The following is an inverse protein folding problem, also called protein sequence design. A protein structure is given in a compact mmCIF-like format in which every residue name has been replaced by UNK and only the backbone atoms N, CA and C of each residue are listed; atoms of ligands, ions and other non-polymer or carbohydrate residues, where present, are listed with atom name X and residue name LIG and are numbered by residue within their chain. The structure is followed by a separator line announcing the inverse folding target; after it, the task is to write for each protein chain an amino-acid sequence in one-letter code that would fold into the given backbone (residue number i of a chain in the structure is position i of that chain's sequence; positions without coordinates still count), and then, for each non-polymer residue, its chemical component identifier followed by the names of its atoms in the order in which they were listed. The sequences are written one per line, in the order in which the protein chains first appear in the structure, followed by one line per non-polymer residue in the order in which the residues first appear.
data_IF_406053975850
#
_entry.id   IF_406053975850
#
_cell.length_a   1.000
_cell.length_b   1.000
_cell.length_c   1.000
_cell.angle_alpha   90.00
_cell.angle_beta   90.00
_cell.angle_gamma   90.00
#
_symmetry.space_group_name_H-M   'P 1'
#
loop_
_entity.id
_entity.type
_entity.pdbx_description
1 polymer ?
#
# COMPACT_ATOMS: atom_id res chain seq x y z
N UNK A 1 -9.00 84.05 -156.78
CA UNK A 1 -9.22 82.18 -156.74
C UNK A 1 -8.61 81.69 -155.37
N UNK A 2 -9.12 81.02 -154.23
CA UNK A 2 -10.77 80.93 -153.73
C UNK A 2 -10.87 80.83 -152.71
N UNK A 3 -11.62 80.99 -151.81
CA UNK A 3 -11.96 81.04 -150.60
C UNK A 3 -12.39 79.60 -149.72
N UNK A 4 -12.35 78.66 -150.53
CA UNK A 4 -12.90 77.28 -150.16
C UNK A 4 -11.51 76.43 -149.15
N UNK A 5 -10.25 77.01 -149.45
CA UNK A 5 -9.38 76.21 -148.96
C UNK A 5 -9.06 76.53 -147.38
N UNK A 6 -9.75 78.08 -147.51
CA UNK A 6 -9.58 78.87 -145.68
C UNK A 6 -10.43 78.06 -144.90
N UNK A 7 -11.69 77.91 -145.12
CA UNK A 7 -12.87 77.14 -144.66
C UNK A 7 -12.48 75.73 -144.23
N UNK A 8 -11.77 74.93 -144.84
CA UNK A 8 -11.19 73.72 -144.85
C UNK A 8 -10.24 73.12 -143.90
N UNK A 9 -9.14 74.50 -143.90
CA UNK A 9 -8.28 74.43 -142.86
C UNK A 9 -8.74 74.90 -141.55
N UNK A 10 -9.68 75.69 -141.53
CA UNK A 10 -10.79 76.33 -140.32
C UNK A 10 -11.33 74.77 -139.47
N UNK A 11 -12.09 73.97 -140.33
CA UNK A 11 -12.45 72.84 -140.10
C UNK A 11 -11.40 71.91 -139.45
N UNK A 12 -10.58 71.64 -140.18
CA UNK A 12 -8.98 70.70 -139.70
C UNK A 12 -8.67 71.27 -138.57
N UNK A 13 -8.45 72.41 -138.31
CA UNK A 13 -7.53 73.01 -137.21
C UNK A 13 -9.08 72.71 -135.99
N UNK A 14 -10.21 72.79 -135.75
CA UNK A 14 -11.26 72.44 -134.89
C UNK A 14 -11.16 71.13 -134.75
N UNK A 15 -11.30 70.39 -135.13
CA UNK A 15 -11.44 68.70 -135.35
C UNK A 15 -9.57 68.85 -134.40
N UNK A 16 -8.53 68.65 -134.66
CA UNK A 16 -7.60 68.34 -134.02
C UNK A 16 -7.57 69.12 -133.09
N UNK A 17 -8.11 70.35 -132.39
CA UNK A 17 -8.54 71.13 -131.19
C UNK A 17 -9.40 70.05 -130.32
N UNK A 18 -10.88 69.64 -131.00
CA UNK A 18 -11.39 68.61 -130.40
C UNK A 18 -10.36 67.74 -130.24
N UNK A 19 -10.06 66.85 -130.82
CA UNK A 19 -9.34 65.21 -130.61
C UNK A 19 -8.27 65.72 -129.28
N UNK A 20 -7.54 66.64 -129.46
CA UNK A 20 -6.50 67.32 -128.68
C UNK A 20 -7.14 67.28 -127.10
N UNK A 21 -8.09 68.06 -127.42
CA UNK A 21 -9.34 67.94 -125.80
C UNK A 21 -9.95 66.55 -125.36
N UNK A 22 -10.46 65.84 -126.59
CA UNK A 22 -10.55 64.39 -125.86
C UNK A 22 -9.30 63.49 -125.44
N UNK A 23 -8.26 63.96 -126.11
CA UNK A 23 -7.09 62.92 -125.92
C UNK A 23 -7.31 63.21 -124.31
N UNK A 24 -6.62 64.60 -124.62
CA UNK A 24 -6.15 65.26 -122.69
C UNK A 24 -7.38 65.22 -121.52
N UNK A 25 -8.40 64.96 -122.09
CA UNK A 25 -9.64 64.51 -120.95
C UNK A 25 -9.56 63.24 -120.66
N UNK A 26 -9.34 61.98 -121.88
CA UNK A 26 -8.91 60.60 -121.08
C UNK A 26 -7.80 60.35 -120.08
N UNK A 27 -6.57 60.72 -120.64
CA UNK A 27 -5.37 61.46 -119.71
C UNK A 27 -5.43 61.79 -118.43
N UNK A 28 -6.48 62.68 -118.39
CA UNK A 28 -6.59 63.37 -117.08
C UNK A 28 -7.75 62.57 -116.00
N UNK A 29 -8.50 61.89 -116.86
CA UNK A 29 -9.78 60.97 -116.00
C UNK A 29 -8.96 59.46 -115.49
N UNK A 30 -7.72 58.78 -116.47
CA UNK A 30 -7.12 57.95 -116.48
C UNK A 30 -5.86 58.35 -115.48
N UNK A 31 -5.93 59.49 -115.41
CA UNK A 31 -4.74 60.27 -114.17
C UNK A 31 -5.38 60.39 -112.64
N UNK A 32 -6.53 60.32 -112.56
CA UNK A 32 -7.66 60.76 -111.69
C UNK A 32 -7.95 59.01 -111.46
N UNK A 33 -8.51 58.45 -112.04
CA UNK A 33 -8.36 56.99 -111.75
C UNK A 33 -7.05 56.02 -111.38
N UNK A 34 -5.98 55.85 -111.92
CA UNK A 34 -4.93 56.05 -111.29
C UNK A 34 -4.32 56.36 -110.10
N UNK A 35 -4.97 57.65 -109.61
CA UNK A 35 -4.44 58.03 -108.25
C UNK A 35 -5.23 57.49 -107.02
N UNK A 36 -6.89 57.15 -107.75
CA UNK A 36 -7.87 56.88 -106.77
C UNK A 36 -7.67 55.45 -106.37
N UNK A 37 -7.22 54.55 -107.55
CA UNK A 37 -6.72 52.89 -107.22
C UNK A 37 -5.43 52.66 -106.29
N UNK A 38 -4.57 53.96 -106.67
CA UNK A 38 -3.11 53.91 -106.20
C UNK A 38 -3.49 54.41 -104.62
N UNK A 39 -4.63 55.65 -104.35
CA UNK A 39 -4.91 55.78 -102.82
C UNK A 39 -5.70 54.03 -102.42
N UNK A 40 -6.54 53.49 -102.91
CA UNK A 40 -7.20 52.67 -102.69
C UNK A 40 -6.42 51.69 -101.66
N UNK A 41 -5.34 50.97 -102.80
CA UNK A 41 -4.02 50.13 -102.60
C UNK A 41 -3.19 50.35 -101.87
N UNK A 42 -3.00 51.97 -101.70
CA UNK A 42 -2.58 52.58 -100.31
C UNK A 42 -3.54 51.94 -98.82
N UNK A 43 -4.22 52.52 -98.98
CA UNK A 43 -5.29 51.85 -97.59
C UNK A 43 -5.27 50.52 -97.29
N UNK A 44 -5.71 49.72 -98.32
CA UNK A 44 -5.37 48.57 -98.25
C UNK A 44 -4.41 48.07 -98.02
N UNK A 45 -2.81 48.86 -98.13
CA UNK A 45 -1.88 48.40 -97.97
C UNK A 45 -1.76 48.78 -96.51
N UNK A 46 -1.89 49.76 -95.73
CA UNK A 46 -1.94 50.21 -94.64
C UNK A 46 -2.59 49.36 -93.40
N UNK A 47 -4.50 49.13 -94.06
CA UNK A 47 -4.79 48.17 -93.57
C UNK A 47 -4.56 46.43 -93.07
N UNK A 48 -3.91 46.08 -94.33
CA UNK A 48 -3.67 44.88 -93.99
C UNK A 48 -1.68 44.96 -93.57
N UNK A 49 -1.09 46.36 -93.45
CA UNK A 49 -0.25 46.43 -92.45
C UNK A 49 -0.69 46.41 -90.72
N UNK A 50 -1.72 46.96 -90.64
CA UNK A 50 -2.01 47.36 -89.03
C UNK A 50 -3.17 45.59 -88.70
N UNK A 51 -3.80 44.81 -89.81
CA UNK A 51 -3.64 43.64 -89.24
C UNK A 51 -2.50 42.86 -88.99
N UNK A 52 -1.87 42.59 -90.21
CA UNK A 52 -0.32 41.89 -89.58
C UNK A 52 -0.35 42.55 -88.22
N UNK A 53 0.06 43.63 -88.05
CA UNK A 53 1.01 44.31 -86.94
C UNK A 53 0.35 43.69 -85.44
N UNK A 54 -1.32 43.51 -85.46
CA UNK A 54 -2.22 43.14 -84.58
C UNK A 54 -2.10 41.75 -84.47
N UNK A 55 -1.76 40.95 -85.48
CA UNK A 55 -1.64 39.58 -85.83
C UNK A 55 -0.46 39.36 -84.88
N UNK A 56 0.94 40.22 -85.37
CA UNK A 56 2.20 40.03 -84.63
C UNK A 56 2.08 39.82 -82.81
N UNK A 57 1.39 41.53 -82.69
CA UNK A 57 0.98 41.37 -81.07
C UNK A 57 0.53 40.50 -80.64
N UNK A 58 -0.72 39.77 -81.05
CA UNK A 58 -1.68 38.89 -80.66
C UNK A 58 -0.45 37.61 -80.77
N UNK A 59 0.21 37.13 -81.50
CA UNK A 59 1.33 35.88 -81.56
C UNK A 59 2.30 36.44 -80.53
N UNK A 60 2.98 37.32 -80.83
CA UNK A 60 3.68 37.61 -79.35
C UNK A 60 2.97 37.48 -78.14
N UNK A 61 1.86 38.29 -77.74
CA UNK A 61 0.76 37.73 -76.53
C UNK A 61 1.05 36.25 -76.06
N UNK A 62 0.20 35.17 -76.99
CA UNK A 62 0.30 33.76 -77.13
C UNK A 62 1.63 33.08 -76.70
N UNK A 63 2.40 33.27 -77.40
CA UNK A 63 3.93 33.02 -77.66
C UNK A 63 4.31 33.46 -75.35
N UNK A 64 4.13 34.29 -75.20
CA UNK A 64 4.51 34.64 -73.95
C UNK A 64 3.22 34.44 -72.58
N UNK A 65 1.76 33.97 -72.74
CA UNK A 65 1.35 33.16 -72.07
C UNK A 65 1.51 31.65 -72.20
N UNK A 66 2.05 31.26 -73.47
CA UNK A 66 1.74 29.84 -73.87
C UNK A 66 3.51 29.44 -72.91
N UNK A 67 4.54 30.18 -72.41
CA UNK A 67 5.98 29.66 -72.04
C UNK A 67 5.44 30.46 -70.49
N UNK A 68 4.58 31.29 -70.28
CA UNK A 68 4.15 31.24 -69.14
C UNK A 68 3.41 30.17 -68.13
N UNK A 69 2.59 29.23 -68.90
CA UNK A 69 1.79 28.07 -68.77
C UNK A 69 2.72 27.19 -68.40
N UNK A 70 3.66 26.93 -69.74
CA UNK A 70 4.90 25.88 -69.67
C UNK A 70 5.63 26.10 -68.34
N UNK A 71 6.01 27.06 -68.28
CA UNK A 71 6.80 27.37 -66.59
C UNK A 71 5.97 27.13 -65.45
N UNK A 72 4.40 27.58 -65.66
CA UNK A 72 3.71 27.19 -64.41
C UNK A 72 3.58 25.56 -64.26
N UNK A 73 3.44 24.89 -65.51
CA UNK A 73 3.39 23.04 -65.32
C UNK A 73 4.61 22.24 -64.82
N UNK A 74 5.92 23.18 -65.31
CA UNK A 74 7.30 22.59 -64.86
C UNK A 74 6.99 22.78 -63.42
N UNK A 75 6.50 24.20 -62.61
CA UNK A 75 7.03 24.40 -61.56
C UNK A 75 5.66 23.59 -60.37
N UNK A 76 4.38 22.99 -60.63
CA UNK A 76 3.47 22.24 -60.49
C UNK A 76 4.25 21.04 -60.33
N UNK A 77 4.49 20.28 -61.96
CA UNK A 77 4.93 18.97 -61.64
C UNK A 77 6.10 18.94 -60.17
N UNK A 78 7.34 19.92 -60.78
CA UNK A 78 8.55 19.72 -59.52
C UNK A 78 7.43 19.89 -57.70
N UNK A 79 6.27 20.86 -57.73
CA UNK A 79 5.45 20.45 -56.62
C UNK A 79 5.02 19.19 -56.29
N UNK A 80 4.31 18.41 -57.39
CA UNK A 80 3.88 17.45 -57.23
C UNK A 80 4.71 16.12 -56.76
N UNK A 81 6.18 16.23 -57.51
CA UNK A 81 7.22 15.37 -56.92
C UNK A 81 7.64 15.84 -55.63
N UNK A 82 7.78 16.83 -55.09
CA UNK A 82 7.98 17.08 -53.59
C UNK A 82 7.09 16.82 -53.03
N UNK A 83 5.86 16.81 -52.89
CA UNK A 83 4.82 16.38 -52.31
C UNK A 83 4.83 14.71 -51.96
N UNK A 84 4.68 13.84 -53.42
CA UNK A 84 4.95 12.13 -53.28
C UNK A 84 6.11 12.13 -52.42
N UNK A 85 7.03 12.77 -52.36
CA UNK A 85 8.37 12.48 -51.62
C UNK A 85 8.50 12.86 -50.00
N UNK A 86 7.66 13.66 -49.76
CA UNK A 86 7.02 14.06 -48.50
C UNK A 86 6.05 13.17 -47.73
N UNK A 87 5.15 12.48 -48.62
CA UNK A 87 3.93 11.27 -48.19
C UNK A 87 4.59 10.60 -48.45
N UNK A 88 5.80 9.81 -48.79
CA UNK A 88 6.82 8.43 -49.15
C UNK A 88 7.34 8.71 -47.73
N UNK A 89 8.02 9.56 -47.01
CA UNK A 89 8.40 9.60 -45.86
C UNK A 89 7.55 9.93 -45.17
N UNK A 90 6.45 10.33 -45.06
CA UNK A 90 5.50 10.50 -43.63
C UNK A 90 5.15 8.73 -43.88
N UNK A 91 4.50 8.39 -44.65
CA UNK A 91 4.06 7.02 -44.64
C UNK A 91 4.71 6.12 -43.57
N UNK A 92 6.35 6.15 -44.72
CA UNK A 92 7.20 5.30 -44.07
C UNK A 92 7.82 5.28 -42.27
N UNK A 93 7.60 7.05 -42.01
CA UNK A 93 7.33 7.13 -40.12
C UNK A 93 6.68 6.51 -39.65
N UNK A 94 4.92 6.63 -40.44
CA UNK A 94 4.16 6.05 -39.39
C UNK A 94 3.85 4.53 -39.88
N UNK A 95 4.93 3.93 -40.39
CA UNK A 95 5.12 2.23 -40.57
C UNK A 95 5.77 2.08 -39.96
N UNK A 96 6.79 2.79 -39.14
CA UNK A 96 8.01 2.96 -38.27
C UNK A 96 7.13 2.82 -37.15
N UNK A 97 6.34 3.74 -36.58
CA UNK A 97 5.32 4.36 -35.23
C UNK A 97 4.80 3.33 -35.21
N UNK A 98 4.08 2.52 -35.59
CA UNK A 98 2.86 1.57 -35.97
C UNK A 98 3.74 0.10 -35.24
N UNK A 99 4.71 -0.17 -36.12
CA UNK A 99 5.93 -1.24 -35.38
C UNK A 99 6.36 -1.30 -34.38
N UNK A 100 6.42 0.02 -34.27
CA UNK A 100 6.97 0.09 -32.53
C UNK A 100 6.53 0.31 -31.49
N UNK A 101 4.97 0.67 -31.77
CA UNK A 101 3.81 0.60 -30.42
C UNK A 101 3.22 -1.03 -30.47
N UNK A 102 3.30 -1.46 -32.07
CA UNK A 102 2.90 -2.63 -31.06
C UNK A 102 3.44 -3.72 -30.14
N UNK A 103 4.49 -3.69 -30.26
CA UNK A 103 5.02 -4.16 -29.40
C UNK A 103 5.50 -3.94 -27.60
N UNK A 104 5.08 -2.18 -27.59
CA UNK A 104 4.89 -1.49 -26.68
C UNK A 104 3.80 -2.09 -25.90
N UNK A 105 1.99 -2.25 -26.45
CA UNK A 105 0.46 -3.04 -26.52
C UNK A 105 0.77 -4.10 -25.33
N UNK A 106 1.74 -5.14 -26.45
CA UNK A 106 1.97 -6.44 -25.53
C UNK A 106 3.07 -6.19 -24.76
N UNK A 107 3.88 -5.48 -24.15
CA UNK A 107 4.78 -5.11 -22.91
C UNK A 107 3.85 -4.52 -21.78
N UNK A 108 2.71 -4.18 -22.25
CA UNK A 108 1.69 -3.06 -20.98
C UNK A 108 1.01 -4.36 -20.66
N UNK A 109 0.20 -5.19 -21.29
CA UNK A 109 -0.15 -6.44 -21.60
C UNK A 109 0.46 -7.05 -20.33
N UNK A 110 1.51 -7.58 -20.54
CA UNK A 110 2.35 -8.61 -19.89
C UNK A 110 2.25 -7.83 -18.41
N UNK A 111 2.86 -6.52 -18.29
CA UNK A 111 3.77 -5.74 -17.02
C UNK A 111 1.93 -5.72 -16.74
N UNK A 112 0.71 -5.27 -16.78
CA UNK A 112 -0.59 -5.41 -16.21
C UNK A 112 -0.78 -7.16 -15.26
N UNK A 113 -0.75 -8.35 -16.35
CA UNK A 113 -1.02 -9.73 -16.34
C UNK A 113 0.35 -9.78 -14.76
N UNK A 114 1.42 -9.32 -15.03
CA UNK A 114 2.16 -9.56 -13.82
C UNK A 114 2.07 -9.21 -12.95
N UNK A 115 1.44 -7.77 -12.77
CA UNK A 115 1.00 -6.82 -11.48
C UNK A 115 0.11 -7.12 -10.83
N UNK A 116 -0.84 -7.95 -11.65
CA UNK A 116 -1.94 -8.55 -11.04
C UNK A 116 -1.80 -10.08 -10.41
N UNK A 117 -0.70 -10.80 -10.59
CA UNK A 117 -0.19 -11.51 -10.38
C UNK A 117 0.29 -11.30 -8.73
N UNK A 118 1.52 -10.59 -8.70
CA UNK A 118 1.76 -9.82 -7.98
C UNK A 118 1.15 -9.43 -6.16
N UNK A 119 -0.45 -8.70 -6.96
CA UNK A 119 -0.80 -8.43 -5.85
C UNK A 119 -1.61 -9.14 -5.54
N UNK A 120 -2.20 -10.60 -6.29
CA UNK A 120 -3.00 -11.77 -5.67
C UNK A 120 -2.22 -12.58 -4.42
N UNK A 121 -0.53 -12.33 -5.07
CA UNK A 121 0.21 -13.00 -4.11
C UNK A 121 0.60 -12.22 -3.01
N UNK A 122 0.32 -10.94 -2.80
CA UNK A 122 0.91 -10.33 -1.60
C UNK A 122 -0.47 -10.34 -1.14
N UNK A 123 -1.93 -10.27 -1.43
CA UNK A 123 -2.83 -10.65 -0.55
C UNK A 123 -2.55 -11.72 0.23
N UNK A 124 -2.60 -12.67 -0.69
CA UNK A 124 -2.47 -13.98 -0.09
C UNK A 124 -0.93 -14.33 1.17
N UNK A 125 -0.41 -13.56 0.97
CA UNK A 125 0.58 -13.56 1.67
C UNK A 125 0.57 -12.76 2.90
N UNK A 126 -0.15 -11.52 2.73
CA UNK A 126 -0.61 -10.02 3.68
C UNK A 126 -1.65 -10.63 4.89
N UNK A 127 -2.51 -12.00 4.09
CA UNK A 127 -4.05 -12.69 4.94
C UNK A 127 -3.22 -13.90 5.57
N UNK A 128 -2.14 -14.67 5.26
CA UNK A 128 -1.40 -15.89 5.78
C UNK A 128 -0.70 -15.02 7.26
N UNK A 129 0.30 -14.13 6.98
CA UNK A 129 0.99 -13.42 7.92
C UNK A 129 -0.06 -12.87 9.10
N UNK A 130 -1.13 -12.28 8.67
CA UNK A 130 -2.43 -11.67 9.96
C UNK A 130 -2.57 -12.63 10.78
N UNK A 131 -3.01 -14.39 10.27
CA UNK A 131 -3.25 -15.24 11.05
C UNK A 131 -2.03 -15.86 11.84
N UNK A 132 -1.02 -15.95 11.16
CA UNK A 132 -0.01 -16.73 11.67
C UNK A 132 0.63 -15.49 13.00
N UNK A 133 0.36 -13.85 12.71
CA UNK A 133 0.60 -13.53 13.88
C UNK A 133 -0.74 -13.46 15.35
N UNK A 134 -1.81 -13.41 14.63
CA UNK A 134 -3.21 -13.85 15.59
C UNK A 134 -3.03 -15.24 16.45
N UNK A 135 -2.40 -16.31 15.60
CA UNK A 135 -2.39 -17.44 16.65
C UNK A 135 -1.15 -17.43 17.24
N UNK A 136 0.10 -16.59 17.03
CA UNK A 136 1.13 -16.16 18.11
C UNK A 136 0.80 -15.82 18.77
N UNK A 137 0.29 -14.63 18.62
CA UNK A 137 -0.26 -14.07 20.15
C UNK A 137 -1.33 -14.75 21.13
N UNK A 138 -2.51 -15.76 20.51
CA UNK A 138 -3.13 -16.48 21.49
C UNK A 138 -2.29 -17.59 22.09
N UNK A 139 -1.39 -17.92 20.96
CA UNK A 139 -0.40 -19.21 21.73
C UNK A 139 0.65 -18.52 22.75
N UNK A 140 1.17 -17.55 23.05
CA UNK A 140 1.96 -16.94 23.63
C UNK A 140 1.27 -16.17 24.79
N UNK A 141 -0.63 -15.83 24.51
CA UNK A 141 -0.86 -15.57 25.99
C UNK A 141 -1.33 -16.91 26.77
N UNK A 142 -1.99 -18.30 25.87
CA UNK A 142 -1.81 -19.36 26.63
C UNK A 142 -0.62 -19.56 27.15
N UNK A 143 0.67 -19.62 26.75
CA UNK A 143 1.58 -20.03 27.42
C UNK A 143 2.18 -18.88 28.85
N UNK A 144 2.22 -17.95 28.57
CA UNK A 144 1.82 -16.99 29.74
C UNK A 144 1.03 -17.67 30.91
N UNK A 145 0.08 -17.75 30.73
CA UNK A 145 -1.11 -17.99 31.70
C UNK A 145 -0.78 -19.94 32.16
N UNK A 146 -0.04 -20.37 31.54
CA UNK A 146 0.23 -22.01 31.77
C UNK A 146 1.31 -21.17 33.07
N UNK A 147 2.47 -20.48 32.14
CA UNK A 147 3.64 -19.98 33.25
C UNK A 147 3.17 -19.42 34.51
N UNK A 148 2.66 -18.72 34.45
CA UNK A 148 1.66 -18.14 35.77
C UNK A 148 1.04 -19.00 37.01
N UNK A 149 0.35 -19.78 36.14
CA UNK A 149 -0.17 -21.11 36.57
C UNK A 149 1.13 -21.98 37.47
N UNK A 150 1.71 -21.88 36.71
CA UNK A 150 2.95 -22.94 37.45
C UNK A 150 3.96 -22.33 38.44
N UNK A 151 4.19 -21.29 38.33
CA UNK A 151 5.09 -20.05 38.97
C UNK A 151 3.53 -20.45 40.25
N UNK A 152 2.50 -19.96 40.86
CA UNK A 152 1.55 -20.02 41.42
C UNK A 152 1.61 -21.20 42.28
N UNK A 153 1.49 -22.55 41.33
CA UNK A 153 1.35 -23.71 42.23
C UNK A 153 2.75 -23.98 42.59
N UNK A 154 3.92 -23.90 41.71
CA UNK A 154 5.56 -24.25 42.49
C UNK A 154 5.58 -23.44 44.16
N UNK A 155 4.90 -22.08 43.92
CA UNK A 155 5.46 -21.14 45.33
C UNK A 155 4.46 -21.71 46.38
N UNK A 156 3.46 -22.40 46.17
CA UNK A 156 2.39 -23.04 47.05
C UNK A 156 2.51 -24.42 47.92
N UNK A 157 3.50 -24.77 46.69
CA UNK A 157 4.54 -26.19 47.13
C UNK A 157 5.48 -26.33 47.61
N UNK A 158 6.48 -24.95 47.30
CA UNK A 158 7.70 -24.85 48.14
C UNK A 158 7.46 -24.39 49.41
N UNK A 159 6.25 -23.61 49.60
CA UNK A 159 5.59 -23.04 51.29
C UNK A 159 5.01 -24.21 51.62
N UNK A 160 4.52 -25.34 51.08
CA UNK A 160 3.97 -26.85 51.50
C UNK A 160 5.03 -27.31 52.17
N UNK A 161 6.44 -27.53 51.11
CA UNK A 161 7.29 -28.62 51.79
C UNK A 161 8.40 -27.78 52.53
N UNK A 162 7.95 -26.75 53.04
CA UNK A 162 9.41 -25.98 54.09
C UNK A 162 8.56 -25.82 55.10
N UNK A 163 6.79 -26.09 55.34
CA UNK A 163 6.58 -26.46 56.58
C UNK A 163 6.65 -28.02 56.90
N UNK A 164 6.43 -29.00 55.94
CA UNK A 164 6.41 -30.19 56.09
C UNK A 164 7.66 -30.29 56.97
N UNK A 165 9.29 -29.93 56.03
CA UNK A 165 10.61 -30.14 56.79
C UNK A 165 10.76 -29.42 57.85
N UNK A 166 9.88 -28.22 57.90
CA UNK A 166 9.68 -27.92 59.59
C UNK A 166 8.98 -29.22 60.61
N UNK A 167 7.85 -29.58 60.24
CA UNK A 167 7.35 -30.55 60.86
C UNK A 167 7.92 -32.03 61.53
N UNK A 168 8.80 -32.71 60.39
CA UNK A 168 9.22 -33.44 59.96
C UNK A 168 10.51 -33.47 60.72
N UNK A 169 11.21 -32.56 60.91
CA UNK A 169 12.50 -32.47 61.53
C UNK A 169 12.09 -32.32 63.32
N UNK A 170 13.03 -32.67 64.38
CA UNK A 170 12.57 -32.55 65.82
C UNK A 170 12.27 -30.90 65.93
N UNK A 171 12.12 -30.48 65.84
CA UNK A 171 11.18 -29.48 65.76
C UNK A 171 9.77 -28.44 66.15
N UNK A 172 9.31 -29.74 66.48
CA UNK A 172 8.00 -29.79 67.09
C UNK A 172 7.65 -30.09 67.90
N UNK A 173 6.48 -29.91 69.03
CA UNK A 173 6.45 -30.59 70.32
C UNK A 173 4.94 -30.20 70.44
N UNK A 174 4.25 -31.29 71.07
CA UNK A 174 2.75 -31.48 71.64
C UNK A 174 2.69 -31.18 73.10
N UNK A 175 2.34 -30.80 73.93
CA UNK A 175 2.03 -30.54 75.28
C UNK A 175 0.50 -30.50 75.42
N UNK A 176 0.31 -31.54 76.31
CA UNK A 176 -1.42 -31.49 76.92
C UNK A 176 -0.89 -30.79 78.33
N UNK A 177 -1.74 -29.63 79.08
CA UNK A 177 -1.16 -28.98 80.39
C UNK A 177 -2.38 -28.93 80.75
N UNK A 178 -2.42 -28.39 82.05
CA UNK A 178 -2.92 -28.11 83.35
C UNK A 178 -3.09 -27.27 84.00
N UNK A 179 -3.97 -26.46 84.53
CA UNK A 179 -3.88 -25.26 85.52
C UNK A 179 -3.07 -23.88 84.51
N UNK A 180 -3.13 -23.06 85.34
CA UNK A 180 -3.11 -21.78 85.02
C UNK A 180 -1.33 -21.87 84.48
N UNK A 181 -0.54 -22.40 85.20
CA UNK A 181 0.90 -22.39 85.16
C UNK A 181 1.25 -23.62 84.04
N UNK A 182 0.36 -23.86 83.59
CA UNK A 182 0.90 -24.86 82.38
C UNK A 182 1.44 -25.95 82.63
N UNK A 183 1.20 -26.54 84.04
CA UNK A 183 1.87 -27.77 84.12
C UNK A 183 1.65 -28.80 82.99
N UNK A 184 2.23 -29.37 82.62
CA UNK A 184 2.42 -30.65 81.35
C UNK A 184 1.64 -31.91 82.58
N UNK A 185 0.51 -32.48 81.41
CA UNK A 185 -0.27 -33.67 82.02
C UNK A 185 -0.25 -34.82 80.86
N UNK A 186 0.25 -36.32 81.08
CA UNK A 186 -0.31 -36.95 79.98
C UNK A 186 -1.89 -37.62 80.30
N UNK A 187 -2.74 -37.15 81.41
CA UNK A 187 -3.94 -37.66 81.65
C UNK A 187 -5.25 -36.87 81.06
N UNK A 188 -6.31 -37.43 80.16
CA UNK A 188 -7.04 -36.98 79.42
C UNK A 188 -7.64 -36.31 80.24
N UNK A 189 -8.82 -36.45 81.57
CA UNK A 189 -9.45 -35.69 82.33
C UNK A 189 -8.78 -34.61 82.91
N UNK A 190 -7.27 -34.35 83.29
CA UNK A 190 -6.77 -33.43 83.75
C UNK A 190 -6.15 -32.52 82.96
N UNK A 191 -6.16 -32.63 81.55
CA UNK A 191 -5.92 -31.59 80.33
C UNK A 191 -7.19 -30.44 80.34
N UNK A 192 -6.20 -29.36 80.28
CA UNK A 192 -7.31 -28.22 80.36
C UNK A 192 -6.97 -27.43 78.65
N UNK A 193 -5.88 -27.77 78.28
CA UNK A 193 -5.53 -27.36 76.70
C UNK A 193 -4.80 -27.96 76.43
N UNK A 194 -4.16 -28.20 75.27
CA UNK A 194 -3.42 -29.06 74.00
C UNK A 194 -2.72 -28.27 72.56
N UNK A 195 -1.26 -28.30 73.08
CA UNK A 195 -0.82 -27.53 72.42
C UNK A 195 0.18 -28.39 71.33
N UNK A 196 0.28 -27.56 69.94
CA UNK A 196 1.10 -28.19 69.36
C UNK A 196 2.15 -27.10 69.01
N UNK A 197 3.27 -26.94 68.81
CA UNK A 197 4.63 -25.63 68.38
C UNK A 197 5.21 -26.43 67.56
N UNK A 198 5.42 -25.43 66.76
CA UNK A 198 6.89 -25.81 65.60
C UNK A 198 7.05 -24.33 65.46
N UNK A 199 8.54 -24.38 65.00
CA UNK A 199 8.98 -23.25 63.93
C UNK A 199 8.80 -23.30 62.41
N UNK A 200 8.84 -22.27 61.77
CA UNK A 200 9.08 -22.30 60.25
C UNK A 200 9.86 -20.31 60.01
N UNK A 201 10.06 -20.41 59.09
CA UNK A 201 11.12 -18.82 58.26
C UNK A 201 9.62 -18.42 58.29
N UNK A 202 10.04 -16.96 58.39
CA UNK A 202 9.16 -16.06 58.92
C UNK A 202 7.97 -15.71 57.73
N UNK A 203 8.82 -16.26 56.00
CA UNK A 203 8.31 -15.95 55.00
C UNK A 203 7.40 -17.10 54.69
N UNK A 204 7.14 -18.00 55.44
CA UNK A 204 6.23 -19.17 55.37
C UNK A 204 5.32 -19.32 56.10
N UNK A 205 3.77 -19.64 55.58
CA UNK A 205 2.77 -20.62 56.51
C UNK A 205 2.18 -18.66 57.29
N UNK A 206 1.56 -18.52 56.52
CA UNK A 206 0.22 -16.73 56.97
C UNK A 206 -0.68 -17.43 57.21
N UNK A 207 -1.25 -18.33 56.41
CA UNK A 207 -2.52 -18.95 56.34
C UNK A 207 -3.23 -20.04 57.20
N UNK A 208 -2.21 -20.91 57.73
CA UNK A 208 -2.39 -22.13 58.89
C UNK A 208 -3.63 -21.80 59.76
N UNK A 209 -4.21 -23.11 59.53
CA UNK A 209 -5.16 -23.31 60.17
C UNK A 209 -4.95 -25.35 60.74
N UNK A 210 -6.06 -25.72 61.13
CA UNK A 210 -5.89 -27.10 61.85
C UNK A 210 -7.03 -28.25 62.37
N UNK A 211 -7.03 -29.01 61.88
CA UNK A 211 -8.46 -30.08 62.05
C UNK A 211 -7.64 -30.88 63.55
N UNK A 212 -8.42 -30.98 64.92
CA UNK A 212 -7.64 -31.75 65.97
C UNK A 212 -9.03 -33.30 65.56
N UNK A 213 -8.86 -34.27 65.56
CA UNK A 213 -9.78 -35.47 65.90
C UNK A 213 -9.64 -36.10 67.00
N UNK A 214 -10.37 -36.61 67.39
CA UNK A 214 -10.45 -36.76 69.04
C UNK A 214 -10.66 -38.49 68.67
N UNK A 215 -10.57 -39.57 69.93
CA UNK A 215 -10.49 -40.78 69.96
C UNK A 215 -11.69 -41.14 69.10
N UNK A 216 -12.81 -40.59 69.05
CA UNK A 216 -14.35 -40.84 68.91
C UNK A 216 -14.42 -40.78 67.55
N UNK A 217 -13.44 -39.72 67.23
CA UNK A 217 -14.13 -39.57 65.29
C UNK A 217 -14.14 -38.16 65.34
N UNK A 218 -14.74 -37.48 66.10
CA UNK A 218 -15.01 -35.76 66.18
C UNK A 218 -13.87 -35.09 65.45
N UNK A 219 -14.40 -34.19 65.20
CA UNK A 219 -13.20 -32.88 64.25
C UNK A 219 -13.68 -31.71 64.93
N UNK A 220 -12.56 -30.91 65.40
CA UNK A 220 -12.68 -29.68 65.75
C UNK A 220 -11.85 -28.60 64.94
N UNK A 221 -12.18 -27.72 64.31
CA UNK A 221 -11.57 -27.24 63.15
C UNK A 221 -11.42 -25.64 63.61
N UNK A 222 -10.29 -24.98 63.92
CA UNK A 222 -9.99 -24.02 64.05
C UNK A 222 -9.89 -22.34 63.09
N UNK A 223 -11.03 -22.51 62.15
CA UNK A 223 -11.54 -21.86 61.69
C UNK A 223 -12.96 -21.20 62.40
N UNK A 224 -13.45 -22.44 62.93
CA UNK A 224 -14.94 -22.14 63.29
C UNK A 224 -15.46 -22.27 64.49
N UNK A 225 -14.16 -22.89 64.93
CA UNK A 225 -14.32 -23.16 66.95
C UNK A 225 -13.24 -22.01 67.29
N UNK A 226 -13.82 -21.26 68.67
CA UNK A 226 -13.40 -21.15 69.52
C UNK A 226 -12.22 -21.34 70.51
N UNK A 227 -12.65 -22.76 70.53
CA UNK A 227 -11.78 -23.85 71.09
C UNK A 227 -10.41 -23.92 70.80
N UNK A 228 -10.40 -23.82 69.14
CA UNK A 228 -9.41 -23.95 68.34
C UNK A 228 -8.45 -22.78 67.93
N UNK A 229 -7.35 -22.55 68.20
CA UNK A 229 -6.83 -21.26 67.76
C UNK A 229 -5.12 -21.36 67.79
N UNK A 230 -5.16 -20.38 66.46
CA UNK A 230 -3.64 -20.28 66.35
C UNK A 230 -2.72 -19.19 66.95
N UNK A 231 -1.95 -18.93 67.11
CA UNK A 231 -0.57 -18.18 67.59
C UNK A 231 0.64 -18.12 66.75
N UNK A 232 0.75 -16.52 66.27
CA UNK A 232 2.05 -16.51 65.65
C UNK A 232 3.19 -15.86 66.32
N UNK A 233 3.83 -16.59 67.01
CA UNK A 233 5.13 -15.43 67.49
C UNK A 233 6.48 -15.26 67.03
N UNK A 234 6.63 -14.16 66.44
CA UNK A 234 8.02 -13.97 65.15
C UNK A 234 8.93 -13.90 67.17
N UNK A 235 9.88 -14.46 66.40
CA UNK A 235 11.59 -14.66 67.00
C UNK A 235 12.46 -14.20 65.76
N UNK A 236 13.05 -12.68 65.75
CA UNK A 236 13.93 -12.42 65.33
C UNK A 236 15.29 -12.95 65.83
N UNK A 237 15.88 -14.24 65.65
CA UNK A 237 17.10 -14.59 66.45
C UNK A 237 18.06 -14.38 65.44
N UNK A 238 18.92 -13.22 65.71
CA UNK A 238 20.27 -12.95 65.65
C UNK A 238 21.61 -13.94 66.09
N UNK A 239 21.56 -15.14 64.93
CA UNK A 239 22.17 -16.10 64.64
C UNK A 239 23.87 -14.79 64.72
N UNK A 240 24.79 -15.25 65.70
CA UNK A 240 26.09 -15.07 65.42
C UNK A 240 26.67 -15.00 63.99
N UNK A 241 26.76 -14.02 63.29
CA UNK A 241 27.52 -14.12 61.82
C UNK A 241 28.84 -14.93 62.01
N UNK A 242 28.78 -16.31 60.98
CA UNK A 242 29.56 -17.43 60.48
C UNK A 242 29.39 -17.29 58.70
N UNK A 243 28.96 -16.66 58.17
CA UNK A 243 28.51 -16.73 56.66
C UNK A 243 28.19 -15.60 56.15
N UNK A 244 28.40 -14.81 56.01
CA UNK A 244 28.13 -13.44 54.84
C UNK A 244 26.86 -14.15 53.38
N UNK A 245 26.88 -14.92 53.35
CA UNK A 245 26.01 -15.19 52.44
C UNK A 245 24.35 -15.76 52.60
N UNK A 246 24.20 -16.09 53.64
CA UNK A 246 23.21 -16.53 54.60
C UNK A 246 22.33 -15.33 55.15
N UNK A 247 21.32 -14.96 53.66
CA UNK A 247 19.96 -13.69 54.90
C UNK A 247 19.75 -14.25 55.97
N UNK A 248 19.47 -13.33 56.69
CA UNK A 248 18.88 -14.06 57.62
C UNK A 248 17.64 -14.43 57.85
N UNK A 249 17.57 -15.64 57.96
CA UNK A 249 16.03 -16.50 57.97
C UNK A 249 15.34 -15.87 59.07
N UNK A 250 14.51 -15.18 59.54
CA UNK A 250 13.50 -14.74 60.92
C UNK A 250 13.33 -16.02 60.88
N UNK A 251 12.73 -16.55 62.02
CA UNK A 251 12.00 -18.00 62.51
C UNK A 251 10.68 -16.96 62.93
N UNK A 252 9.96 -18.27 63.07
CA UNK A 252 8.26 -17.37 63.68
C UNK A 252 7.85 -19.06 64.09
N UNK A 253 7.29 -19.03 65.37
CA UNK A 253 7.05 -20.04 66.32
C UNK A 253 5.66 -19.99 66.26
N UNK A 254 4.88 -21.14 65.74
CA UNK A 254 3.36 -21.15 65.64
C UNK A 254 2.58 -22.33 66.53
N UNK A 255 2.16 -21.67 67.34
CA UNK A 255 1.17 -22.28 68.25
C UNK A 255 -0.26 -22.75 67.93
N UNK A 256 -0.61 -23.92 67.67
CA UNK A 256 -1.88 -24.41 67.72
C UNK A 256 -2.40 -24.62 68.48
N UNK A 257 -3.16 -24.17 69.52
CA UNK A 257 -4.17 -24.45 70.79
C UNK A 257 -5.07 -24.84 70.59
N UNK A 258 -5.69 -26.05 71.55
CA UNK A 258 -6.67 -26.56 71.35
C UNK A 258 -7.27 -26.25 72.84
N UNK A 259 -8.52 -25.96 73.30
CA UNK A 259 -9.33 -25.90 74.75
C UNK A 259 -10.52 -26.64 74.71
N UNK A 260 -10.40 -27.37 75.23
CA UNK A 260 -11.94 -28.46 75.03
C UNK A 260 -12.79 -27.64 76.26
N UNK A 261 -14.09 -27.73 75.06
CA UNK A 261 -15.20 -27.32 76.23
C UNK A 261 -15.97 -28.65 77.30
N UNK A 262 -15.23 -29.34 77.17
CA UNK A 262 -15.44 -30.80 77.82
C UNK A 262 -14.55 -31.56 78.95
N UNK A 263 -14.47 -32.52 79.40
CA UNK A 263 -12.92 -33.21 79.51
C UNK A 263 -13.25 -34.02 78.48
N UNK A 264 -11.82 -33.93 78.02
CA UNK A 264 -11.06 -34.90 76.92
C UNK A 264 -11.15 -36.56 77.23
N UNK A 265 -10.93 -37.31 76.26
CA UNK A 265 -11.63 -38.93 76.39
C UNK A 265 -10.26 -39.14 76.35
N UNK A 266 -9.65 -40.85 76.94
CA UNK A 266 -8.64 -41.22 77.14
C UNK A 266 -8.45 -42.03 75.59
N UNK A 267 -7.26 -41.52 74.71
CA UNK A 267 -7.26 -42.22 73.82
C UNK A 267 -5.81 -41.80 72.71
N UNK A 268 -5.77 -41.98 71.33
CA UNK A 268 -5.47 -41.25 70.32
C UNK A 268 -5.56 -39.62 69.88
N UNK A 269 -5.55 -38.81 69.93
CA UNK A 269 -5.42 -37.43 69.60
C UNK A 269 -4.87 -37.02 67.88
N UNK A 270 -5.06 -36.50 66.97
CA UNK A 270 -4.65 -36.46 65.40
C UNK A 270 -4.85 -34.71 65.60
N UNK A 271 -3.59 -33.70 65.23
CA UNK A 271 -3.49 -33.11 64.67
C UNK A 271 -3.63 -33.37 63.34
N UNK A 272 -4.54 -32.68 62.38
CA UNK A 272 -4.21 -32.07 60.93
C UNK A 272 -3.75 -30.60 60.56
N UNK A 273 -2.77 -30.48 60.03
CA UNK A 273 -2.61 -29.33 59.76
C UNK A 273 -2.24 -28.81 57.99
N UNK A 274 -2.95 -27.51 57.98
CA UNK A 274 -3.54 -26.95 56.82
C UNK A 274 -2.64 -25.94 56.24
N UNK A 275 -2.33 -25.55 55.02
CA UNK A 275 -1.83 -24.04 54.62
C UNK A 275 -2.58 -24.01 53.65
N UNK A 276 -3.59 -22.94 53.88
CA UNK A 276 -4.85 -22.50 52.72
C UNK A 276 -5.88 -23.79 52.63
N UNK A 277 -5.93 -24.29 51.73
CA UNK A 277 -6.89 -25.20 51.17
C UNK A 277 -5.89 -26.89 51.35
N UNK A 278 -4.26 -26.45 50.97
CA UNK A 278 -3.38 -27.63 51.05
C UNK A 278 -3.12 -28.37 52.44
N UNK A 279 -3.15 -29.65 52.41
CA UNK A 279 -2.93 -30.71 53.72
C UNK A 279 -1.41 -31.09 53.39
N UNK A 280 -0.76 -29.99 55.00
CA UNK A 280 0.56 -30.05 55.05
C UNK A 280 0.99 -31.38 55.66
N UNK A 281 0.10 -31.70 56.92
CA UNK A 281 0.82 -33.07 57.30
C UNK A 281 0.11 -33.41 58.60
N UNK A 282 0.10 -34.27 59.71
CA UNK A 282 -0.43 -34.63 60.83
C UNK A 282 0.72 -35.23 61.48
N UNK A 283 0.09 -34.91 62.85
CA UNK A 283 1.25 -35.55 64.01
C UNK A 283 -0.09 -35.74 65.30
N UNK A 284 0.56 -37.03 65.88
CA UNK A 284 -0.92 -38.16 66.62
C UNK A 284 -0.20 -37.92 68.08
N UNK A 285 -0.91 -37.94 68.76
CA UNK A 285 -0.76 -37.99 70.85
C UNK A 285 -1.43 -38.91 71.67
N UNK A 286 -0.82 -39.46 72.29
CA UNK A 286 -1.74 -40.19 73.14
C UNK A 286 -1.98 -39.17 74.81
N UNK A 287 -3.45 -39.21 75.10
CA UNK A 287 -3.77 -38.99 76.46
C UNK A 287 -4.26 -40.18 77.49
N UNK A 288 -4.13 -40.17 78.53
CA UNK A 288 -4.12 -41.78 79.51
C UNK A 288 -4.96 -41.50 80.25
#
# INVERSE_FOLDING_TARGET
MEPKRKKLLLVAILLALLISWMISGISFFNNISLKNDLNQEKLNTESLLSEKLLLEKTLEKIKSEMNDLQGLNKRLDQKILQLDDELAKKESELKKQIASNAPLRSKVRELEAALSKAKEEFDILSKKYKEETEKLANEKMSLKNQLDKLIEESKKLEAANTILKAMSGNNHRVEAVRGKNDKITAFARRTQRVVFTFKIPKDVGNDLWFKLINPEGNIFESKDNKSATVKVTESSVNFYEESPELKSVGTKTIELIYKPESRLSKGIYMFKIYSGDQYIGSNSFRLR
#
